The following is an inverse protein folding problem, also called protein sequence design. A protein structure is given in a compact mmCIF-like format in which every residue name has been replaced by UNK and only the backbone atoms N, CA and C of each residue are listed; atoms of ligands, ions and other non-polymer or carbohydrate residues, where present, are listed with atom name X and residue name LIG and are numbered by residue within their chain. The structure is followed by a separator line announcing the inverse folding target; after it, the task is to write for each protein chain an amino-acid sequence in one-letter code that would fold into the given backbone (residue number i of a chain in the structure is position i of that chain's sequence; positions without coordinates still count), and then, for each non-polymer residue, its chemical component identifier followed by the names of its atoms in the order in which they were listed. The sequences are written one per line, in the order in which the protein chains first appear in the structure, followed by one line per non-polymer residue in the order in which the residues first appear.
data_IF_814344488460
#
_entry.id   IF_814344488460
#
_cell.length_a   1.000
_cell.length_b   1.000
_cell.length_c   1.000
_cell.angle_alpha   90.00
_cell.angle_beta   90.00
_cell.angle_gamma   90.00
#
_symmetry.space_group_name_H-M   'P 1'
#
loop_
_entity.id
_entity.type
_entity.pdbx_description
1 polymer ?
#
# COMPACT_ATOMS: atom_id res chain seq x y z
N UNK A 1 5.98 14.33 21.65
CA UNK A 1 5.91 13.45 20.55
C UNK A 1 6.48 13.52 19.54
N UNK A 2 7.96 12.43 19.43
CA UNK A 2 8.46 13.29 17.73
C UNK A 2 7.95 13.05 16.74
N UNK A 3 7.73 14.20 15.84
CA UNK A 3 7.31 13.79 14.83
C UNK A 3 8.27 13.28 13.98
N UNK A 4 7.47 11.92 12.52
CA UNK A 4 7.81 11.57 11.86
C UNK A 4 9.10 12.57 10.60
N UNK A 5 9.78 12.94 10.35
CA UNK A 5 10.77 13.32 10.00
C UNK A 5 10.23 13.17 8.14
N UNK A 6 9.73 14.48 7.60
CA UNK A 6 8.93 14.52 6.39
C UNK A 6 8.36 12.76 5.78
N UNK A 7 7.04 12.49 6.57
CA UNK A 7 6.50 11.39 6.20
C UNK A 7 6.04 11.23 4.99
N UNK A 8 5.96 10.68 4.45
CA UNK A 8 4.67 9.98 3.00
C UNK A 8 3.65 8.67 3.70
N UNK A 9 2.82 8.49 3.69
CA UNK A 9 1.95 7.18 3.28
C UNK A 9 2.03 5.98 2.05
N UNK A 10 2.33 5.54 1.77
CA UNK A 10 2.10 4.52 1.42
C UNK A 10 1.02 3.56 1.23
N UNK A 11 0.29 3.17 0.38
CA UNK A 11 -0.89 2.24 0.52
C UNK A 11 -0.91 1.11 -0.13
N UNK A 12 -0.75 0.03 -0.14
CA UNK A 12 -0.32 -1.41 -0.86
C UNK A 12 -1.56 -2.11 -1.36
N UNK A 13 -2.09 -2.20 -2.31
CA UNK A 13 -2.79 -3.42 -2.94
C UNK A 13 -4.14 -3.29 -2.47
N UNK A 14 -4.37 -2.52 -1.88
CA UNK A 14 -5.79 -2.32 -1.31
C UNK A 14 -7.16 -2.23 -2.52
N UNK A 15 -7.16 -3.55 -3.22
CA UNK A 15 -8.01 -3.67 -4.79
C UNK A 15 -8.73 -4.71 -3.85
N UNK A 16 -10.04 -4.44 -5.09
CA UNK A 16 -11.28 -5.60 -4.82
C UNK A 16 -10.92 -6.86 -5.12
N UNK A 17 -10.33 -7.52 -5.52
CA UNK A 17 -9.34 -8.75 -6.06
C UNK A 17 -9.28 -9.39 -4.68
N UNK A 18 -8.50 -8.31 -3.70
CA UNK A 18 -7.72 -8.74 -2.29
C UNK A 18 -8.39 -8.79 -1.26
N UNK A 19 -9.33 -7.60 -1.39
CA UNK A 19 -10.07 -7.64 -0.45
C UNK A 19 -11.27 -7.69 -0.05
N UNK A 20 -11.95 -8.41 -1.42
CA UNK A 20 -13.26 -8.60 -1.10
C UNK A 20 -13.30 -9.83 -3.07
N UNK A 21 -12.42 -10.31 -2.94
CA UNK A 21 -12.03 -11.77 -3.00
C UNK A 21 -12.45 -13.01 -2.90
N UNK A 22 -12.16 -14.04 -3.02
CA UNK A 22 -12.64 -15.39 -2.77
C UNK A 22 -12.27 -15.95 -1.45
N UNK A 23 -11.06 -15.10 -0.85
CA UNK A 23 -10.02 -15.64 -0.42
C UNK A 23 -10.41 -14.30 0.89
N UNK A 24 -11.09 -14.12 2.18
CA UNK A 24 -11.30 -12.93 2.81
C UNK A 24 -9.93 -12.82 3.64
N UNK A 25 -9.41 -11.32 3.82
CA UNK A 25 -8.25 -11.21 4.63
C UNK A 25 -8.28 -11.10 5.96
N UNK A 26 -7.30 -11.66 6.87
CA UNK A 26 -7.85 -11.47 8.48
C UNK A 26 -7.83 -9.55 8.76
N UNK A 27 -9.30 -9.81 9.39
CA UNK A 27 -9.82 -7.89 10.11
C UNK A 27 -9.47 -7.36 8.73
N UNK A 28 -10.09 -7.43 7.64
CA UNK A 28 -9.73 -6.65 6.29
C UNK A 28 -10.36 -5.55 6.55
N UNK A 29 -11.60 -5.04 7.59
CA UNK A 29 -12.62 -4.52 7.23
C UNK A 29 -11.72 -3.26 8.13
N UNK A 30 -11.28 -3.89 9.32
CA UNK A 30 -10.44 -3.17 10.71
C UNK A 30 -9.32 -2.38 10.29
N UNK A 31 -8.36 -3.61 9.22
CA UNK A 31 -7.77 -2.36 8.33
C UNK A 31 -7.82 -1.77 7.58
N UNK A 32 -8.25 -1.78 6.90
CA UNK A 32 -8.90 -0.29 6.16
C UNK A 32 -9.52 0.69 6.67
N UNK A 33 -10.21 0.81 7.79
CA UNK A 33 -10.66 1.79 8.43
C UNK A 33 -9.20 2.41 9.15
N UNK A 34 -8.37 1.47 9.45
CA UNK A 34 -7.31 2.50 10.03
C UNK A 34 -6.46 2.87 8.77
N UNK A 35 -6.44 2.14 7.74
CA UNK A 35 -5.93 3.24 6.86
C UNK A 35 -6.27 4.53 6.16
N UNK A 36 -7.58 3.98 6.53
CA UNK A 36 -8.80 5.00 5.63
C UNK A 36 -8.62 6.60 6.95
N UNK A 37 -7.83 6.54 8.44
CA UNK A 37 -7.56 7.43 9.14
C UNK A 37 -6.42 7.96 9.18
N UNK A 38 -5.58 7.07 8.60
CA UNK A 38 -4.13 7.25 8.40
C UNK A 38 -3.50 8.29 7.31
N UNK A 39 -4.34 7.96 6.00
CA UNK A 39 -4.79 8.61 4.94
C UNK A 39 -5.47 9.91 5.09
N UNK A 40 -6.22 10.19 5.75
CA UNK A 40 -7.00 11.09 6.25
C UNK A 40 -5.59 12.29 7.15
N UNK A 41 -5.30 11.76 8.31
CA UNK A 41 -4.01 12.10 9.17
C UNK A 41 -3.00 12.85 8.51
N UNK A 42 -2.57 11.73 7.21
CA UNK A 42 -1.44 11.84 6.58
C UNK A 42 -2.03 13.64 5.68
N UNK A 43 -2.74 13.57 5.16
CA UNK A 43 -3.33 14.83 4.27
C UNK A 43 -3.41 16.02 5.40
N UNK A 44 -3.67 15.75 6.39
CA UNK A 44 -4.41 16.66 7.03
C UNK A 44 -2.63 17.43 8.17
N UNK A 45 -2.17 17.03 7.51
CA UNK A 45 -0.69 17.04 8.27
C UNK A 45 0.30 17.08 6.79
N UNK A 46 -0.44 17.83 5.36
CA UNK A 46 0.21 17.78 4.66
C UNK A 46 1.21 16.95 4.06
N UNK A 47 1.32 15.59 4.03
CA UNK A 47 2.05 14.35 4.12
C UNK A 47 1.30 13.52 2.42
N UNK A 48 2.48 13.63 1.87
CA UNK A 48 1.69 12.80 0.60
C UNK A 48 1.12 11.60 0.77
N UNK A 49 0.13 11.28 -0.03
CA UNK A 49 -0.82 9.58 -0.19
C UNK A 49 -0.75 9.20 -1.00
N UNK A 50 0.12 8.13 -1.48
CA UNK A 50 0.35 7.18 -2.80
C UNK A 50 -0.48 6.21 -2.48
N UNK A 51 -1.31 5.05 -3.76
CA UNK A 51 -1.61 4.54 -3.26
C UNK A 51 -1.82 3.40 -4.99
N UNK A 52 -0.61 2.22 -4.44
CA UNK A 52 -0.55 1.28 -5.48
C UNK A 52 -1.25 0.26 -6.21
N UNK A 53 -1.54 -0.33 -7.04
CA UNK A 53 -2.04 -1.23 -7.46
C UNK A 53 -1.24 -2.44 -7.83
N UNK A 54 -1.36 -3.41 -7.79
CA UNK A 54 -0.84 -5.22 -8.58
C UNK A 54 -1.06 -5.11 -9.97
N UNK A 55 -0.99 -5.18 -10.15
CA UNK A 55 -1.14 -5.43 -11.88
C UNK A 55 -0.65 -6.66 -12.67
N UNK A 56 -1.59 -7.40 -12.56
CA UNK A 56 -0.95 -8.33 -13.42
C UNK A 56 -1.30 -8.93 -14.62
N UNK A 57 -0.49 -10.43 -15.28
CA UNK A 57 -0.33 -10.08 -16.74
C UNK A 57 -1.72 -10.27 -17.73
N UNK A 58 -1.83 -9.79 -18.64
CA UNK A 58 -3.37 -10.23 -19.59
C UNK A 58 -3.71 -11.05 -19.17
N UNK A 59 -5.02 -10.99 -19.31
CA UNK A 59 -6.03 -12.13 -18.61
C UNK A 59 -6.23 -12.61 -17.63
N UNK A 60 -5.75 -12.15 -16.94
CA UNK A 60 -5.37 -12.83 -15.50
C UNK A 60 -6.37 -12.07 -14.70
N UNK A 61 -7.07 -12.60 -13.31
CA UNK A 61 -8.21 -11.74 -12.73
C UNK A 61 -8.15 -10.29 -12.17
N UNK A 62 -6.65 -9.86 -12.21
CA UNK A 62 -5.91 -8.36 -12.10
C UNK A 62 -5.57 -8.09 -13.23
N UNK A 63 -5.70 -8.33 -14.12
CA UNK A 63 -5.15 -7.48 -15.39
C UNK A 63 -5.77 -6.18 -15.28
N UNK A 64 -4.92 -4.78 -15.68
CA UNK A 64 -5.08 -3.67 -15.99
C UNK A 64 -6.61 -3.59 -16.69
N UNK A 65 -7.79 -2.57 -15.81
CA UNK A 65 -8.69 -2.34 -16.40
C UNK A 65 -9.71 -3.44 -16.04
N UNK A 66 -9.46 -4.81 -15.19
CA UNK A 66 -10.36 -5.84 -14.43
C UNK A 66 -11.11 -5.37 -13.67
N UNK A 67 -12.52 -5.64 -13.20
CA UNK A 67 -13.09 -5.24 -11.93
C UNK A 67 -12.28 -5.78 -10.78
N UNK A 68 -11.74 -6.76 -10.68
CA UNK A 68 -10.47 -6.89 -9.23
C UNK A 68 -9.50 -6.61 -9.00
N UNK A 69 -8.95 -6.01 -10.65
CA UNK A 69 -7.60 -4.78 -10.15
C UNK A 69 -8.01 -3.33 -9.76
N UNK A 70 -9.11 -2.93 -9.62
CA UNK A 70 -10.08 -2.01 -8.96
C UNK A 70 -9.28 -1.36 -7.49
N UNK A 71 -8.87 -0.39 -7.32
CA UNK A 71 -8.69 -0.08 -6.24
C UNK A 71 -10.43 -0.51 -5.43
N UNK A 72 -10.30 -0.93 -4.02
CA UNK A 72 -11.56 -0.99 -3.10
C UNK A 72 -12.50 0.56 -3.03
N UNK A 73 -13.92 0.45 -3.47
CA UNK A 73 -14.38 1.33 -3.18
C UNK A 73 -14.73 2.52 -1.82
N UNK A 74 -14.55 1.37 -1.26
CA UNK A 74 -14.17 1.91 0.14
C UNK A 74 -12.81 2.54 0.74
N UNK A 75 -12.13 2.22 -0.16
CA UNK A 75 -10.73 3.43 0.22
C UNK A 75 -10.56 5.09 0.29
N UNK A 76 -10.63 5.72 1.12
CA UNK A 76 -10.16 6.72 1.10
C UNK A 76 -9.54 7.49 0.24
N UNK A 77 -9.95 7.22 -1.14
CA UNK A 77 -9.17 8.04 -1.87
C UNK A 77 -9.02 9.36 -2.19
N UNK A 78 -8.11 10.44 -2.41
CA UNK A 78 -8.61 12.01 -2.78
C UNK A 78 -7.98 12.36 -4.29
N UNK A 79 -8.18 13.21 -4.84
CA UNK A 79 -7.85 13.89 -6.22
C UNK A 79 -6.42 14.11 -5.50
N UNK A 80 -6.10 14.66 -4.77
CA UNK A 80 -4.26 15.22 -4.26
C UNK A 80 -3.46 13.84 -4.34
N UNK A 81 -3.93 12.71 -4.09
CA UNK A 81 -3.24 11.70 -3.83
C UNK A 81 -3.28 10.92 -5.42
N UNK A 82 -1.91 10.67 -5.24
CA UNK A 82 -0.78 9.78 -6.32
C UNK A 82 -1.41 7.70 -6.30
N UNK A 83 -1.78 7.90 -7.35
CA UNK A 83 -2.73 6.32 -7.87
C UNK A 83 -1.31 5.92 -9.11
N UNK A 84 -0.70 5.00 -8.52
CA UNK A 84 0.19 4.28 -9.65
C UNK A 84 0.02 2.45 -9.82
N UNK A 85 0.66 1.96 -10.32
CA UNK A 85 0.79 0.73 -11.31
C UNK A 85 2.02 -0.11 -10.57
N UNK A 86 1.83 -1.09 -10.36
CA UNK A 86 3.45 -1.99 -10.01
C UNK A 86 2.79 -3.37 -10.30
N UNK A 87 3.74 -4.11 -11.37
CA UNK A 87 3.97 -5.34 -11.82
C UNK A 87 5.07 -6.28 -10.91
N UNK A 88 5.33 -6.27 -9.73
CA UNK A 88 6.32 -6.98 -8.88
C UNK A 88 5.96 -6.78 -7.62
N UNK A 89 6.33 -7.08 -6.98
CA UNK A 89 6.10 -6.90 -5.32
C UNK A 89 6.31 -6.09 -4.49
N UNK A 90 7.63 -5.85 -5.05
CA UNK A 90 8.73 -4.21 -4.61
C UNK A 90 7.35 -3.28 -5.35
N UNK A 91 7.15 -2.14 -4.56
CA UNK A 91 6.51 -0.82 -5.35
C UNK A 91 7.61 -0.37 -5.95
N UNK A 92 8.97 -0.26 -5.63
CA UNK A 92 10.01 0.33 -6.53
C UNK A 92 10.21 0.39 -8.09
N UNK A 93 10.06 -1.44 -7.63
CA UNK A 93 10.43 -2.04 -9.04
C UNK A 93 9.62 -1.81 -10.27
N UNK A 94 10.58 -0.87 -11.12
CA UNK A 94 9.88 -0.16 -12.94
C UNK A 94 8.70 0.93 -12.12
N UNK A 95 8.54 1.56 -11.60
CA UNK A 95 7.97 2.56 -11.13
C UNK A 95 8.40 3.69 -10.81
N UNK A 96 7.73 4.91 -10.67
CA UNK A 96 8.29 6.10 -10.33
C UNK A 96 8.70 6.77 -9.09
N UNK A 97 8.10 5.80 -8.22
CA UNK A 97 7.96 6.34 -6.38
C UNK A 97 9.41 6.54 -5.95
N UNK A 98 10.04 5.91 -6.15
CA UNK A 98 11.69 6.36 -5.52
C UNK A 98 11.82 7.88 -6.14
N UNK A 99 11.15 8.29 -7.58
CA UNK A 99 11.77 9.58 -8.30
C UNK A 99 10.65 10.59 -7.28
N UNK A 100 9.32 10.06 -7.10
CA UNK A 100 8.28 11.05 -6.73
C UNK A 100 8.88 11.55 -5.06
N UNK A 101 8.70 10.11 -4.10
CA UNK A 101 9.44 10.26 -2.35
C UNK A 101 10.44 10.94 -2.62
N UNK A 102 11.36 11.24 -3.31
CA UNK A 102 12.71 12.26 -3.30
C UNK A 102 12.33 13.43 -3.52
N UNK A 103 11.41 13.86 -5.02
CA UNK A 103 11.27 14.91 -5.48
C UNK A 103 10.15 15.95 -4.35
N UNK A 104 9.77 15.18 -3.22
CA UNK A 104 8.76 15.82 -2.13
C UNK A 104 9.40 16.09 -1.04
N UNK A 105 11.08 15.67 -1.06
CA UNK A 105 12.16 15.60 0.30
C UNK A 105 11.45 14.47 1.60
N UNK A 106 11.08 13.50 0.70
CA UNK A 106 10.37 12.09 1.85
C UNK A 106 11.89 11.64 2.25
N UNK A 107 11.35 11.35 3.69
CA UNK A 107 12.63 10.58 4.50
C UNK A 107 11.94 9.21 5.65
N UNK A 108 10.23 9.65 5.80
CA UNK A 108 10.06 8.33 6.60
C UNK A 108 9.00 8.04 5.47
N UNK A 109 8.94 6.02 5.20
CA UNK A 109 8.02 5.70 4.17
C UNK A 109 7.38 5.34 5.48
N UNK A 110 5.60 5.27 5.56
CA UNK A 110 4.57 4.73 6.17
C UNK A 110 4.03 3.70 5.37
N UNK A 111 4.36 2.86 5.52
CA UNK A 111 3.43 1.43 4.79
C UNK A 111 2.70 0.83 5.33
N UNK A 112 1.48 0.52 4.35
CA UNK A 112 0.44 -0.29 4.90
C UNK A 112 -0.27 -0.80 3.57
N UNK A 113 -1.41 -1.64 3.97
CA UNK A 113 -1.84 -2.57 2.74
C UNK A 113 -1.85 -4.03 2.75
N UNK A 114 -1.45 -4.80 1.80
CA UNK A 114 -1.52 -6.05 1.62
C UNK A 114 -0.81 -6.59 0.83
N UNK A 115 0.25 -7.65 0.61
CA UNK A 115 -0.01 -8.83 1.40
C UNK A 115 1.19 -8.75 2.43
N UNK A 116 1.03 -9.06 3.93
CA UNK A 116 1.90 -8.83 4.72
C UNK A 116 3.37 -9.20 4.42
N UNK A 117 3.71 -10.58 4.05
CA UNK A 117 4.29 -11.52 3.53
C UNK A 117 4.92 -11.70 1.77
N UNK A 118 4.11 -10.71 1.12
CA UNK A 118 4.67 -10.61 -0.19
C UNK A 118 4.78 -8.61 -0.23
N UNK A 119 4.18 -8.68 -0.69
CA UNK A 119 4.49 -6.90 -1.00
C UNK A 119 4.31 -6.04 -0.31
N UNK A 120 4.29 -6.03 1.10
CA UNK A 120 4.43 -5.21 2.03
C UNK A 120 5.81 -5.63 2.80
N UNK A 121 5.95 -6.81 2.73
CA UNK A 121 7.69 -7.39 3.03
C UNK A 121 8.95 -6.76 2.17
N UNK A 122 8.32 -6.65 0.62
CA UNK A 122 9.05 -6.74 -0.32
C UNK A 122 9.41 -4.94 -0.61
N UNK A 123 8.74 -4.07 -0.08
CA UNK A 123 8.41 -3.17 -0.14
C UNK A 123 9.67 -2.41 1.19
N UNK A 124 9.09 -2.63 2.16
CA UNK A 124 9.60 -2.42 3.14
C UNK A 124 11.77 -2.76 2.94
N UNK A 125 11.85 -3.79 2.37
CA UNK A 125 13.12 -4.05 2.65
C UNK A 125 13.66 -2.98 1.58
N UNK A 126 12.97 -3.16 -0.05
CA UNK A 126 13.73 -1.95 -0.79
C UNK A 126 13.82 -0.60 -0.41
N UNK A 127 12.54 -0.44 0.50
CA UNK A 127 12.64 1.31 1.17
C UNK A 127 13.97 1.43 1.84
N UNK A 128 13.96 0.39 2.79
CA UNK A 128 15.25 0.57 3.91
C UNK A 128 16.94 0.57 3.00
N UNK A 129 17.15 -0.30 1.55
CA UNK A 129 17.93 -0.45 1.30
C UNK A 129 18.36 1.12 0.32
N UNK A 130 16.68 1.64 -0.08
CA UNK A 130 17.15 3.15 -0.33
C UNK A 130 17.44 4.35 0.36
N UNK A 131 17.66 4.13 1.46
CA UNK A 131 17.94 4.94 2.11
C UNK A 131 16.86 5.22 3.52
N UNK A 132 15.12 5.37 2.69
CA UNK A 132 14.04 5.85 3.73
C UNK A 132 13.32 4.81 5.28
N UNK A 133 13.77 6.07 6.28
CA UNK A 133 13.33 5.24 7.74
C UNK A 133 11.79 5.02 7.53
N UNK A 134 11.70 3.20 7.70
CA UNK A 134 10.28 2.79 7.07
C UNK A 134 9.66 2.67 8.41
N UNK A 135 8.32 2.49 8.52
CA UNK A 135 7.35 2.65 9.56
C UNK A 135 6.47 1.80 9.14
N UNK A 136 6.04 0.62 9.61
CA UNK A 136 5.41 -1.03 9.09
C UNK A 136 4.25 -0.37 10.18
N UNK A 137 3.03 0.08 10.12
CA UNK A 137 1.73 0.19 10.88
C UNK A 137 1.40 -1.24 11.08
N UNK A 138 1.17 -1.68 12.18
CA UNK A 138 0.97 -2.88 12.39
C UNK A 138 -0.30 -3.71 12.65
N UNK A 139 -1.45 -2.63 12.97
CA UNK A 139 -2.55 -2.45 12.43
C UNK A 139 -3.24 -1.90 11.40
N UNK A 140 -2.83 -1.34 10.17
CA UNK A 140 -2.79 -1.03 8.97
C UNK A 140 -1.87 -2.20 7.43
N UNK A 141 -2.06 -3.51 8.23
CA UNK A 141 -1.39 -4.52 6.87
C UNK A 141 -1.89 -6.00 7.41
N UNK A 142 -2.53 -6.39 6.58
CA UNK A 142 -3.03 -7.75 6.44
C UNK A 142 -2.41 -8.90 5.56
N UNK A 143 -3.01 -10.27 5.64
CA UNK A 143 -2.87 -11.46 4.66
C UNK A 143 -4.17 -12.14 4.70
N UNK A 144 -4.01 -12.92 4.01
CA UNK A 144 -4.98 -13.84 4.11
C UNK A 144 -4.26 -15.56 4.64
N UNK A 145 -5.07 -16.33 5.54
CA UNK A 145 -4.47 -17.80 6.02
C UNK A 145 -4.02 -18.86 4.97
N UNK A 146 -2.80 -19.37 5.45
CA UNK A 146 -2.29 -20.19 4.32
C UNK A 146 -2.51 -21.35 4.85
N UNK A 147 -2.39 -23.01 4.17
CA UNK A 147 -2.31 -24.21 4.84
C UNK A 147 -1.41 -24.45 5.66
N UNK A 148 -0.23 -23.69 6.02
CA UNK A 148 0.69 -23.41 6.70
C UNK A 148 0.98 -22.73 7.76
N UNK A 149 0.41 -21.77 7.60
CA UNK A 149 0.64 -20.25 8.02
C UNK A 149 -0.91 -19.48 8.39
N UNK A 150 -1.75 -19.11 9.62
CA UNK A 150 -2.48 -18.09 10.24
C UNK A 150 -2.07 -17.03 9.87
N UNK A 151 -2.79 -15.89 9.38
CA UNK A 151 -2.96 -14.65 9.20
C UNK A 151 -2.61 -13.95 10.27
#
# INVERSE_FOLDING_TARGET
MSSLPHPALLVIDLQVGLLHGPEAPHAGAETLANINRLSQAARAAGAPVLAVRHTGPAGSPIAAGSPFWQLAPELAVDEADRVFDKHRPNAFHGTGLDGWLKEGGVQTLIVTGMKTQYCIDSTCRAAADLGYAVVLVSDAHTCMDTPQLAA
#
